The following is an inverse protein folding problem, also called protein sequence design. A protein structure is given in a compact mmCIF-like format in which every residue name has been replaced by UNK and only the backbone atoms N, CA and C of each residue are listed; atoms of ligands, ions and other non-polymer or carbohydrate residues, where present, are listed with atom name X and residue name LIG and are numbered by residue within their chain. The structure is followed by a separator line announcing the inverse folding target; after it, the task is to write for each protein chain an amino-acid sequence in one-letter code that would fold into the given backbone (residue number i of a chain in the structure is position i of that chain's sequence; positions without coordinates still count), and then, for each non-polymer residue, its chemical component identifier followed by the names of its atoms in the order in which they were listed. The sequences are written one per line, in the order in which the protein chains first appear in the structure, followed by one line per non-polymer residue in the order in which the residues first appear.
data_IF_707587805906
#
_entry.id   IF_707587805906
#
_cell.length_a   1.000
_cell.length_b   1.000
_cell.length_c   1.000
_cell.angle_alpha   90.00
_cell.angle_beta   90.00
_cell.angle_gamma   90.00
#
_symmetry.space_group_name_H-M   'P 1'
#
loop_
_entity.id
_entity.type
_entity.pdbx_description
1 polymer ?
#
# COMPACT_ATOMS: atom_id res chain seq x y z
N UNK A 1 32.36 0.07 -39.56
CA UNK A 1 31.68 -0.38 -38.75
C UNK A 1 30.64 0.46 -38.19
N UNK A 2 29.60 0.39 -38.51
CA UNK A 2 28.22 1.26 -38.04
C UNK A 2 27.75 0.67 -36.97
N UNK A 3 27.98 1.35 -35.16
CA UNK A 3 27.48 0.81 -33.96
C UNK A 3 26.13 1.72 -33.74
N UNK A 4 25.30 0.90 -34.77
CA UNK A 4 23.75 1.65 -34.44
C UNK A 4 23.40 0.89 -33.05
N UNK A 5 23.78 1.41 -32.35
CA UNK A 5 23.43 1.26 -30.59
C UNK A 5 21.21 1.97 -30.91
N UNK A 6 20.48 1.00 -30.96
CA UNK A 6 19.21 1.25 -31.02
C UNK A 6 18.99 1.71 -29.76
N UNK A 7 18.09 3.10 -29.31
CA UNK A 7 17.85 3.16 -28.23
C UNK A 7 17.00 1.92 -27.20
N UNK A 8 17.38 2.28 -25.99
CA UNK A 8 16.37 1.38 -25.09
C UNK A 8 15.23 1.69 -25.11
N UNK A 9 14.44 0.45 -25.04
CA UNK A 9 12.92 0.63 -25.01
C UNK A 9 12.56 -0.06 -23.41
N UNK A 10 11.44 0.68 -22.95
CA UNK A 10 10.83 0.09 -22.13
C UNK A 10 9.97 -1.30 -22.26
N UNK A 11 10.55 -2.37 -21.63
CA UNK A 11 10.34 -3.59 -21.55
C UNK A 11 8.78 -3.94 -20.90
N UNK A 12 8.18 -4.18 -20.83
CA UNK A 12 6.99 -4.83 -19.73
C UNK A 12 5.89 -6.52 -20.39
N UNK A 13 6.12 -7.41 -19.70
CA UNK A 13 6.57 -6.90 -18.30
C UNK A 13 8.22 -6.97 -17.66
N UNK A 14 8.11 -5.94 -17.10
CA UNK A 14 9.74 -5.66 -16.63
C UNK A 14 10.24 -6.89 -15.85
N UNK A 15 11.74 -6.90 -16.04
CA UNK A 15 12.37 -8.33 -15.17
C UNK A 15 12.06 -8.09 -13.79
N UNK A 16 11.81 -7.14 -12.93
CA UNK A 16 11.49 -7.25 -11.98
C UNK A 16 10.34 -7.24 -10.64
N UNK A 17 9.43 -8.08 -11.83
CA UNK A 17 7.85 -7.40 -11.03
C UNK A 17 7.62 -9.15 -10.14
N UNK A 18 8.57 -10.03 -10.58
CA UNK A 18 8.14 -11.44 -10.54
C UNK A 18 9.46 -11.53 -8.79
N UNK A 19 10.21 -10.80 -8.55
CA UNK A 19 10.60 -10.71 -7.40
C UNK A 19 9.86 -9.82 -6.13
N UNK A 20 9.32 -8.37 -6.52
CA UNK A 20 8.34 -8.17 -5.84
C UNK A 20 7.32 -9.33 -5.20
N UNK A 21 6.89 -10.17 -5.81
CA UNK A 21 5.54 -11.08 -5.97
C UNK A 21 6.60 -12.55 -5.09
N UNK A 22 7.43 -12.34 -4.89
CA UNK A 22 8.22 -13.40 -4.18
C UNK A 22 8.63 -12.87 -2.84
N UNK A 23 9.24 -11.54 -2.75
CA UNK A 23 9.28 -10.64 -1.33
C UNK A 23 7.66 -10.89 -0.26
N UNK A 24 6.31 -10.37 -1.97
CA UNK A 24 5.47 -10.95 -0.75
C UNK A 24 5.16 -12.45 -0.08
N UNK A 25 5.22 -13.30 -1.03
CA UNK A 25 5.15 -14.18 -0.89
C UNK A 25 6.00 -14.92 0.53
N UNK A 26 7.05 -14.36 0.76
CA UNK A 26 7.65 -15.24 1.92
C UNK A 26 6.87 -13.99 3.27
N UNK A 27 6.39 -13.04 2.79
CA UNK A 27 5.73 -12.57 4.00
C UNK A 27 4.42 -13.14 4.19
N UNK A 28 3.60 -13.60 3.44
CA UNK A 28 2.60 -14.03 3.86
C UNK A 28 2.62 -15.66 3.96
N UNK A 29 3.90 -16.19 3.38
CA UNK A 29 3.80 -18.17 3.93
C UNK A 29 4.70 -17.43 5.74
N UNK A 30 5.27 -16.55 6.28
CA UNK A 30 5.12 -16.67 7.33
C UNK A 30 4.32 -16.06 8.66
N UNK A 31 3.45 -14.90 8.23
CA UNK A 31 2.20 -14.95 8.78
C UNK A 31 1.21 -15.98 8.54
N UNK A 32 1.39 -17.23 7.69
CA UNK A 32 0.61 -18.25 7.29
C UNK A 32 1.06 -19.66 8.56
N UNK A 33 2.37 -19.35 8.65
CA UNK A 33 2.69 -20.29 9.24
C UNK A 33 2.44 -19.73 10.96
N UNK A 34 2.53 -18.48 11.29
CA UNK A 34 2.05 -17.78 12.99
C UNK A 34 0.92 -17.83 13.44
N UNK A 35 -0.56 -17.75 11.98
CA UNK A 35 -1.60 -18.08 12.29
C UNK A 35 -2.11 -19.82 12.23
N UNK A 36 -1.09 -20.57 11.57
CA UNK A 36 -1.53 -22.01 12.17
C UNK A 36 -1.29 -22.65 13.09
N UNK A 37 0.06 -21.93 13.79
CA UNK A 37 0.51 -22.15 15.31
C UNK A 37 -0.11 -21.21 16.38
N UNK A 38 -0.52 -20.24 15.73
CA UNK A 38 -1.32 -19.34 17.05
C UNK A 38 -2.93 -19.77 17.06
N UNK A 39 -3.46 -20.49 16.67
CA UNK A 39 -5.07 -21.08 16.51
C UNK A 39 -5.21 -22.14 17.30
N UNK A 40 -3.92 -22.89 17.83
CA UNK A 40 -3.70 -23.58 19.10
C UNK A 40 -3.65 -23.04 20.21
N UNK A 41 -3.83 -22.22 20.37
CA UNK A 41 -3.46 -20.84 21.67
C UNK A 41 -4.39 -20.17 22.18
N UNK A 42 -4.98 -19.72 23.73
CA UNK A 42 -6.02 -18.77 24.23
C UNK A 42 -6.20 -17.54 23.52
N UNK A 43 -4.60 -16.94 23.03
CA UNK A 43 -4.74 -15.58 22.52
C UNK A 43 -4.50 -15.47 20.88
N UNK A 44 -4.88 -14.95 20.37
CA UNK A 44 -4.66 -15.60 19.05
C UNK A 44 -4.31 -14.03 18.40
N UNK A 45 -3.63 -12.99 18.98
CA UNK A 45 -3.13 -12.14 18.69
C UNK A 45 -1.42 -12.22 17.85
N UNK A 46 -0.47 -13.46 18.23
CA UNK A 46 0.61 -13.87 17.68
C UNK A 46 0.45 -13.51 15.96
N UNK A 47 -0.19 -13.94 15.33
CA UNK A 47 0.01 -13.72 13.90
C UNK A 47 -0.16 -12.36 13.64
N UNK A 48 -0.73 -11.48 14.13
CA UNK A 48 -0.43 -9.90 13.78
C UNK A 48 0.53 -9.62 14.23
N UNK A 49 1.65 -9.68 15.11
CA UNK A 49 2.84 -9.47 15.39
C UNK A 49 3.07 -9.59 14.12
N UNK A 50 3.58 -10.91 14.09
CA UNK A 50 4.31 -11.71 12.78
C UNK A 50 4.05 -10.68 11.37
N UNK A 51 2.59 -10.74 10.85
CA UNK A 51 2.09 -9.60 9.71
C UNK A 51 3.07 -8.15 9.95
N UNK A 52 3.26 -7.78 11.06
CA UNK A 52 3.95 -6.31 11.53
C UNK A 52 5.31 -6.54 11.44
N UNK A 53 5.70 -7.52 11.63
CA UNK A 53 7.08 -7.56 11.75
C UNK A 53 8.02 -8.00 9.98
N UNK A 54 7.11 -8.71 9.94
CA UNK A 54 7.23 -9.33 8.47
C UNK A 54 7.49 -7.63 7.50
N UNK A 55 6.59 -7.47 7.30
CA UNK A 55 6.89 -6.09 6.65
C UNK A 55 7.28 -5.04 7.42
N UNK A 56 7.73 -4.75 8.34
CA UNK A 56 8.42 -3.86 8.66
C UNK A 56 9.89 -4.46 8.34
N UNK A 57 9.98 -5.66 8.36
CA UNK A 57 11.74 -6.22 7.48
C UNK A 57 11.56 -6.11 6.46
N UNK A 58 10.16 -6.44 4.99
CA UNK A 58 10.62 -5.93 4.00
C UNK A 58 10.66 -4.66 3.17
N UNK A 59 10.25 -3.85 4.12
CA UNK A 59 10.31 -1.85 4.27
C UNK A 59 12.07 -1.76 4.79
N UNK A 60 12.83 -2.49 5.70
CA UNK A 60 14.17 -2.37 6.20
C UNK A 60 14.80 -2.69 4.68
N UNK A 61 14.67 -3.27 3.89
CA UNK A 61 15.73 -4.68 2.60
C UNK A 61 15.37 -3.79 1.42
N UNK A 62 14.10 -3.15 1.61
CA UNK A 62 13.83 -2.40 0.01
C UNK A 62 13.79 -1.10 -0.53
N UNK A 63 13.20 0.15 1.06
CA UNK A 63 13.95 1.17 1.29
C UNK A 63 15.21 1.36 1.13
N UNK A 64 15.58 2.86 0.48
CA UNK A 64 16.70 3.37 0.22
C UNK A 64 17.21 3.53 2.14
N UNK A 65 18.88 3.37 2.04
CA UNK A 65 19.05 2.77 3.59
C UNK A 65 19.07 4.61 4.40
N UNK A 66 18.82 5.63 3.51
CA UNK A 66 18.58 7.44 4.39
C UNK A 66 16.86 6.63 4.82
N UNK A 67 15.90 5.49 4.87
CA UNK A 67 14.45 5.56 5.85
C UNK A 67 15.17 4.53 6.48
N UNK A 68 15.20 5.18 7.73
CA UNK A 68 15.13 3.98 8.69
C UNK A 68 13.12 3.38 8.76
N UNK A 69 13.26 2.42 9.26
CA UNK A 69 11.92 1.58 9.62
C UNK A 69 12.01 1.24 10.75
N UNK A 70 10.85 1.33 11.66
CA UNK A 70 10.40 0.71 12.92
C UNK A 70 9.55 0.70 13.45
N UNK A 71 9.00 0.15 14.61
CA UNK A 71 7.77 0.24 15.69
C UNK A 71 8.13 1.08 16.92
N UNK A 72 6.81 1.70 16.93
CA UNK A 72 7.10 2.64 18.01
C UNK A 72 6.28 4.07 18.26
N UNK A 73 7.00 4.96 18.98
CA UNK A 73 6.52 6.02 19.47
C UNK A 73 6.97 7.89 18.63
N UNK A 74 5.83 8.54 18.36
CA UNK A 74 6.49 9.42 17.62
C UNK A 74 6.46 10.73 18.57
N UNK A 75 7.30 11.33 19.02
CA UNK A 75 7.78 12.69 20.13
C UNK A 75 7.57 13.88 19.49
N UNK A 76 6.95 14.59 20.13
CA UNK A 76 6.64 15.98 20.06
C UNK A 76 6.95 16.93 21.45
N UNK A 77 7.54 17.67 21.20
CA UNK A 77 7.70 19.10 21.81
C UNK A 77 6.42 20.00 22.35
N UNK A 78 5.66 19.12 21.45
CA UNK A 78 3.83 20.36 21.31
C UNK A 78 2.81 19.20 21.88
N UNK A 79 3.52 18.00 22.18
CA UNK A 79 2.69 17.46 23.38
C UNK A 79 2.69 17.32 25.04
N UNK A 80 1.40 17.40 25.40
CA UNK A 80 1.97 17.30 26.92
C UNK A 80 2.38 15.96 27.18
N UNK A 81 3.46 16.37 28.72
CA UNK A 81 4.13 14.76 28.75
C UNK A 81 3.22 13.87 29.76
N UNK A 82 1.71 14.70 30.24
CA UNK A 82 1.20 13.58 30.64
C UNK A 82 -0.40 12.80 29.52
N UNK A 83 0.30 13.09 28.50
CA UNK A 83 -0.32 12.18 27.25
C UNK A 83 0.10 11.30 27.32
N UNK A 84 -1.23 10.21 26.95
CA UNK A 84 -0.61 8.87 26.22
C UNK A 84 0.29 8.97 25.31
N UNK A 85 1.40 8.01 24.93
CA UNK A 85 1.82 8.00 24.08
C UNK A 85 1.49 6.59 23.16
N UNK A 86 0.83 7.31 22.14
CA UNK A 86 0.41 5.65 21.31
C UNK A 86 1.53 5.50 20.25
N UNK A 87 1.60 3.89 19.94
CA UNK A 87 2.34 2.68 19.74
C UNK A 87 1.95 2.58 17.90
N UNK A 88 2.97 2.67 17.06
CA UNK A 88 2.76 2.84 15.89
C UNK A 88 3.38 1.64 15.57
N UNK A 89 2.70 0.55 14.63
CA UNK A 89 3.24 -0.35 13.92
C UNK A 89 4.33 -0.37 13.08
N UNK A 90 4.29 0.51 12.19
CA UNK A 90 5.46 1.24 11.50
C UNK A 90 5.54 2.95 11.32
N UNK A 91 7.08 3.11 11.41
CA UNK A 91 7.63 4.57 11.46
C UNK A 91 8.42 4.21 10.52
N UNK A 92 8.75 5.48 9.37
CA UNK A 92 9.36 5.75 8.29
C UNK A 92 10.09 6.93 8.95
N UNK A 93 11.11 6.94 8.99
CA UNK A 93 12.34 8.42 9.44
C UNK A 93 13.37 8.52 8.53
N UNK A 94 13.61 9.99 8.29
CA UNK A 94 15.27 10.07 8.17
C UNK A 94 16.36 9.81 9.39
N UNK A 95 17.06 8.27 8.80
CA UNK A 95 18.04 7.93 9.58
C UNK A 95 19.05 7.91 9.65
N UNK A 96 18.96 9.07 8.43
CA UNK A 96 20.81 9.93 8.54
C UNK A 96 20.98 10.70 9.47
N UNK A 97 19.82 11.57 9.92
CA UNK A 97 19.47 13.18 10.67
C UNK A 97 19.04 12.65 11.87
N UNK A 98 18.28 11.63 11.86
CA UNK A 98 17.14 11.43 13.53
C UNK A 98 18.13 10.61 14.67
N UNK A 99 18.23 12.36 15.64
CA UNK A 99 18.28 10.86 16.71
C UNK A 99 16.80 9.96 17.37
N UNK A 100 18.12 8.89 17.99
CA UNK A 100 16.37 7.89 18.48
C UNK A 100 16.82 8.51 19.90
N UNK A 101 15.58 8.88 20.27
CA UNK A 101 15.99 9.52 21.77
C UNK A 101 15.67 8.27 22.95
N UNK A 102 15.10 7.21 22.76
CA UNK A 102 15.10 5.73 23.82
C UNK A 102 14.73 4.76 22.76
N UNK A 103 14.89 3.37 23.36
CA UNK A 103 14.40 2.14 22.63
C UNK A 103 14.10 1.51 23.59
N UNK A 104 12.55 1.03 23.83
CA UNK A 104 11.97 0.32 24.20
C UNK A 104 12.79 -1.53 24.65
N UNK A 105 13.25 -1.53 25.28
CA UNK A 105 13.89 -2.92 25.33
C UNK A 105 13.08 -4.20 25.45
N UNK A 106 12.20 -4.59 24.87
CA UNK A 106 11.11 -5.93 25.08
C UNK A 106 12.76 -7.20 25.45
N UNK A 107 12.98 -7.56 26.34
CA UNK A 107 13.72 -9.22 26.31
C UNK A 107 13.59 -10.04 25.16
N UNK A 108 12.23 -10.37 24.63
CA UNK A 108 11.89 -11.07 23.62
C UNK A 108 11.65 -10.74 22.02
N UNK A 109 12.46 -9.38 21.90
CA UNK A 109 12.28 -8.65 20.60
C UNK A 109 13.22 -8.85 19.75
N UNK A 110 13.17 -8.94 18.15
CA UNK A 110 13.83 -9.06 17.66
C UNK A 110 14.67 -8.10 17.05
N UNK A 111 15.95 -7.40 16.64
CA UNK A 111 16.37 -6.41 16.11
C UNK A 111 15.20 -5.54 15.39
N UNK A 112 14.45 -6.35 14.70
CA UNK A 112 13.27 -5.46 14.27
C UNK A 112 12.04 -5.38 14.69
N UNK A 113 12.00 -5.43 16.48
CA UNK A 113 10.61 -5.75 17.20
C UNK A 113 11.15 -4.48 18.24
N UNK A 114 12.19 -3.92 18.30
CA UNK A 114 12.56 -2.80 19.59
C UNK A 114 11.46 -1.65 18.67
N UNK A 115 11.17 -1.45 19.68
CA UNK A 115 10.17 0.08 19.83
C UNK A 115 10.89 1.25 19.68
N UNK A 116 10.72 2.18 18.75
CA UNK A 116 11.57 3.49 19.22
C UNK A 116 10.95 4.85 19.26
N UNK A 117 11.76 5.02 20.04
CA UNK A 117 10.98 6.70 20.07
C UNK A 117 11.98 7.84 18.85
N UNK A 118 10.86 8.45 17.34
CA UNK A 118 11.44 9.21 16.97
C UNK A 118 10.73 10.51 16.97
N UNK A 119 11.85 12.16 16.71
CA UNK A 119 10.89 13.30 16.80
C UNK A 119 10.67 13.56 15.64
N UNK A 120 9.33 14.02 16.28
CA UNK A 120 8.02 13.67 15.01
C UNK A 120 8.72 14.91 13.71
N UNK A 121 9.53 15.42 13.62
CA UNK A 121 10.42 16.74 12.45
C UNK A 121 10.92 15.29 11.58
N UNK A 122 11.44 14.66 12.28
CA UNK A 122 12.22 13.28 11.10
C UNK A 122 11.09 11.96 10.58
N UNK A 123 10.16 12.08 11.27
CA UNK A 123 9.16 11.48 10.51
C UNK A 123 8.75 11.46 9.40
N UNK A 124 9.04 10.50 8.32
CA UNK A 124 8.31 10.96 6.71
C UNK A 124 6.93 10.05 6.34
N UNK A 125 6.25 9.17 7.41
CA UNK A 125 5.07 8.37 7.11
C UNK A 125 5.20 7.33 8.25
N UNK A 126 3.92 7.06 8.08
CA UNK A 126 3.37 5.89 9.37
C UNK A 126 2.42 5.25 8.63
N UNK A 127 2.53 3.77 8.70
CA UNK A 127 1.42 3.12 8.10
C UNK A 127 1.53 1.53 9.23
N UNK A 128 -0.16 1.90 9.62
CA UNK A 128 -1.02 0.61 10.44
C UNK A 128 -1.74 -0.35 9.53
N UNK A 129 -0.38 -1.54 10.61
CA UNK A 129 -0.84 -3.24 9.62
C UNK A 129 -1.32 -3.78 10.43
N UNK A 130 -2.46 -4.51 9.54
CA UNK A 130 -3.64 -5.02 10.22
C UNK A 130 -3.52 -6.59 9.33
N UNK A 131 -4.32 -7.58 10.26
CA UNK A 131 -4.12 -9.18 9.44
C UNK A 131 -5.20 -9.75 8.89
N UNK A 132 -6.25 -8.88 8.38
CA UNK A 132 -7.11 -8.85 8.18
C UNK A 132 -8.18 -7.67 7.08
N UNK A 133 -8.47 -7.53 5.93
CA UNK A 133 -9.38 -6.13 5.38
C UNK A 133 -11.03 -6.68 5.93
N UNK A 134 -11.30 -6.37 7.03
CA UNK A 134 -12.92 -6.08 8.14
C UNK A 134 -12.85 -4.99 8.17
N UNK A 135 -14.27 -4.51 8.66
CA UNK A 135 -14.77 -3.58 9.10
C UNK A 135 -14.11 -3.14 10.41
N UNK A 136 -14.21 -3.96 12.15
CA UNK A 136 -13.22 -3.73 12.91
C UNK A 136 -11.78 -3.60 12.54
N UNK A 137 -11.02 -4.50 11.77
CA UNK A 137 -10.21 -4.19 11.55
C UNK A 137 -9.45 -2.46 11.07
N UNK A 138 -10.10 -2.21 10.00
CA UNK A 138 -10.21 -1.04 9.27
C UNK A 138 -10.71 -0.10 10.80
N UNK A 139 -11.68 -0.34 11.41
CA UNK A 139 -11.90 1.26 12.49
C UNK A 139 -10.77 1.28 13.55
N UNK A 140 -10.24 -0.02 13.92
CA UNK A 140 -9.55 0.00 14.82
C UNK A 140 -7.74 0.57 14.06
N UNK A 141 -7.79 0.99 12.78
CA UNK A 141 -6.74 1.02 12.33
C UNK A 141 -6.93 2.91 11.91
N UNK A 142 -7.90 3.02 11.27
CA UNK A 142 -8.24 4.39 11.53
C UNK A 142 -8.23 5.00 12.63
N UNK A 143 -8.73 4.29 13.92
CA UNK A 143 -8.95 5.10 15.51
C UNK A 143 -6.99 5.17 15.22
N UNK A 144 -6.28 4.36 15.30
CA UNK A 144 -5.21 4.30 16.08
C UNK A 144 -4.32 5.66 14.74
N UNK A 145 -4.34 5.75 13.16
CA UNK A 145 -4.02 7.03 12.62
C UNK A 145 -4.75 8.47 13.16
N UNK A 146 -5.56 8.68 13.35
CA UNK A 146 -6.42 9.71 13.96
C UNK A 146 -5.83 10.20 15.51
N UNK A 147 -5.06 9.13 15.85
CA UNK A 147 -4.04 9.62 16.91
C UNK A 147 -2.86 11.00 16.58
N UNK A 148 -2.11 10.71 15.29
CA UNK A 148 -1.33 11.59 14.44
C UNK A 148 -2.21 12.90 14.22
N UNK A 149 -3.48 12.92 14.15
CA UNK A 149 -4.32 14.35 14.15
C UNK A 149 -3.54 15.99 14.55
N UNK A 150 -3.07 15.92 15.97
CA UNK A 150 -2.52 16.97 16.92
C UNK A 150 -1.08 17.15 15.90
N UNK A 151 -0.14 16.23 15.61
CA UNK A 151 0.68 16.00 14.89
C UNK A 151 0.58 16.58 13.30
N UNK A 152 -0.24 16.65 12.89
CA UNK A 152 -0.80 17.01 11.55
C UNK A 152 -1.00 18.82 11.44
N UNK A 153 -1.57 19.25 12.30
CA UNK A 153 -2.84 20.35 12.52
C UNK A 153 -2.23 21.90 12.11
N UNK A 154 -0.79 21.87 11.87
CA UNK A 154 0.25 22.16 10.92
C UNK A 154 1.13 22.30 10.15
N UNK A 155 1.30 22.95 8.85
CA UNK A 155 2.82 22.62 8.32
C UNK A 155 3.90 23.58 8.51
N UNK A 156 4.64 23.52 9.42
CA UNK A 156 6.05 24.80 9.68
C UNK A 156 6.64 24.38 8.53
N UNK A 157 7.07 26.00 8.37
CA UNK A 157 7.94 26.39 7.42
C UNK A 157 9.47 25.57 7.88
N UNK A 158 10.48 25.83 6.93
CA UNK A 158 11.38 24.88 6.71
C UNK A 158 12.75 25.52 7.75
N UNK A 159 12.62 26.97 7.96
CA UNK A 159 13.24 27.54 8.94
C UNK A 159 13.21 27.67 10.17
N UNK A 160 11.88 27.24 10.39
CA UNK A 160 10.92 26.92 12.09
C UNK A 160 12.36 26.26 13.10
N UNK A 161 12.88 27.15 14.13
CA UNK A 161 14.10 26.29 15.09
C UNK A 161 13.33 25.05 15.52
N UNK A 162 11.90 25.22 16.04
CA UNK A 162 11.14 24.19 16.98
C UNK A 162 10.27 23.84 15.82
N UNK A 163 9.98 22.25 16.15
CA UNK A 163 9.29 21.17 15.50
C UNK A 163 8.63 20.77 15.93
N UNK A 164 7.15 21.04 15.71
CA UNK A 164 6.18 20.53 16.41
C UNK A 164 5.21 19.39 15.73
N UNK A 165 5.36 20.11 14.51
CA UNK A 165 4.45 19.19 13.75
C UNK A 165 5.12 17.87 12.51
N UNK A 166 4.40 17.11 11.88
CA UNK A 166 4.97 16.42 11.15
C UNK A 166 5.23 17.27 9.67
N UNK A 167 6.33 16.58 8.60
CA UNK A 167 6.53 17.29 7.52
C UNK A 167 5.66 17.42 6.71
N UNK A 168 6.32 18.41 5.52
CA UNK A 168 4.69 18.50 5.12
C UNK A 168 4.94 17.20 3.77
N UNK A 169 5.62 16.54 3.67
CA UNK A 169 5.40 15.91 2.84
C UNK A 169 5.23 13.99 3.30
N UNK A 170 4.81 14.17 5.08
CA UNK A 170 4.31 12.97 5.66
C UNK A 170 3.54 12.48 4.84
N UNK A 171 3.02 11.21 4.97
CA UNK A 171 2.27 10.18 4.69
C UNK A 171 1.55 9.48 5.63
N UNK A 172 0.17 9.04 6.01
CA UNK A 172 0.00 7.86 6.22
C UNK A 172 -0.67 6.65 5.29
N UNK A 173 -1.22 5.20 5.73
CA UNK A 173 -1.74 4.33 4.78
C UNK A 173 -1.85 3.69 6.25
N UNK A 174 -2.84 1.98 5.64
CA UNK A 174 -2.84 1.13 6.02
C UNK A 174 -2.56 0.32 5.12
N UNK A 175 -2.31 -1.40 5.92
CA UNK A 175 -2.02 -2.45 4.87
C UNK A 175 -3.06 -3.39 5.72
N UNK A 176 -3.26 -4.20 5.10
CA UNK A 176 -4.20 -5.50 5.05
C UNK A 176 -3.51 -6.97 4.66
N UNK A 177 -3.11 -7.54 5.59
CA UNK A 177 -2.22 -9.12 4.75
C UNK A 177 -2.98 -9.76 4.46
N UNK A 178 -4.77 -9.88 4.45
CA UNK A 178 -5.29 -10.33 3.77
C UNK A 178 -7.15 -10.12 3.54
N UNK A 179 -7.76 -10.15 2.37
CA UNK A 179 -9.17 -10.24 2.06
C UNK A 179 -10.04 -11.47 2.24
N UNK A 180 -10.26 -12.07 3.17
CA UNK A 180 -11.37 -13.32 3.47
C UNK A 180 -12.09 -13.62 2.26
N UNK A 181 -12.40 -14.89 2.08
CA UNK A 181 -14.13 -15.29 1.56
C UNK A 181 -15.31 -14.70 2.20
N UNK A 182 -15.04 -15.31 3.86
CA UNK A 182 -16.10 -14.39 4.68
C UNK A 182 -16.27 -13.32 5.02
N UNK A 183 -15.12 -12.33 4.50
CA UNK A 183 -15.20 -10.99 4.85
C UNK A 183 -15.48 -10.21 3.08
N UNK A 184 -15.55 -11.29 2.27
CA UNK A 184 -16.14 -10.53 1.04
C UNK A 184 -17.34 -9.78 0.55
N UNK A 185 -18.40 -10.03 1.06
CA UNK A 185 -19.53 -8.65 1.34
C UNK A 185 -19.17 -7.58 2.30
N UNK A 186 -18.32 -7.82 2.80
CA UNK A 186 -18.25 -6.84 4.11
C UNK A 186 -17.59 -5.27 3.68
N UNK A 187 -18.36 -4.51 2.97
CA UNK A 187 -18.50 -3.31 2.37
C UNK A 187 -18.06 -2.39 2.99
N UNK A 188 -18.87 -2.36 4.39
CA UNK A 188 -18.69 -1.53 5.59
C UNK A 188 -17.08 -1.37 5.84
N UNK A 189 -16.29 -2.20 5.77
CA UNK A 189 -14.88 -1.96 5.41
C UNK A 189 -14.19 -0.81 5.34
N UNK A 190 -14.88 -0.56 3.74
CA UNK A 190 -14.52 0.82 2.80
C UNK A 190 -15.05 1.90 3.50
N UNK A 191 -16.12 1.87 4.16
CA UNK A 191 -17.16 2.51 4.60
C UNK A 191 -16.31 3.30 5.90
N UNK A 192 -15.98 2.14 6.91
CA UNK A 192 -15.07 3.10 7.61
C UNK A 192 -13.41 3.42 7.50
N UNK A 193 -13.05 3.39 6.47
CA UNK A 193 -11.32 3.28 6.23
C UNK A 193 -11.98 5.03 5.42
N UNK A 194 -13.06 4.76 4.79
CA UNK A 194 -13.13 6.63 4.19
C UNK A 194 -12.32 7.67 5.36
N UNK A 195 -13.09 7.10 6.38
CA UNK A 195 -12.81 8.53 7.60
C UNK A 195 -11.49 8.89 7.74
N UNK A 196 -10.54 7.96 7.30
CA UNK A 196 -8.92 8.45 7.16
C UNK A 196 -9.18 9.43 6.33
N UNK A 197 -9.91 9.38 5.31
CA UNK A 197 -9.45 10.25 3.67
C UNK A 197 -8.98 11.69 4.57
N UNK A 198 -9.93 12.49 6.02
CA UNK A 198 -9.47 13.36 6.53
C UNK A 198 -8.37 13.64 7.19
N UNK A 199 -7.27 12.54 7.16
CA UNK A 199 -5.97 13.16 7.93
C UNK A 199 -4.85 13.49 6.79
N UNK A 200 -4.06 14.47 6.93
CA UNK A 200 -3.45 14.95 6.29
C UNK A 200 -1.76 13.91 5.84
N UNK A 201 -1.95 13.51 4.59
CA UNK A 201 -0.82 12.62 3.66
C UNK A 201 -1.78 11.24 3.71
N UNK A 202 -2.91 11.22 4.24
CA UNK A 202 -3.92 9.86 3.93
C UNK A 202 -3.78 9.26 2.04
N UNK A 203 -2.41 8.38 2.14
CA UNK A 203 -2.65 8.12 0.93
C UNK A 203 -3.30 6.42 0.07
N UNK A 204 -3.92 5.98 1.13
CA UNK A 204 -5.12 5.02 1.35
C UNK A 204 -4.77 3.20 1.71
N UNK A 205 -4.63 2.64 1.11
CA UNK A 205 -4.20 1.22 1.39
C UNK A 205 -4.20 0.18 0.58
N UNK A 206 -3.66 -0.95 1.06
CA UNK A 206 -3.18 -2.03 0.36
C UNK A 206 -3.29 -3.33 1.18
N UNK A 207 -4.19 -4.35 0.05
CA UNK A 207 -4.22 -5.75 0.69
C UNK A 207 -3.69 -6.50 0.29
N UNK A 208 -2.05 -7.40 0.61
CA UNK A 208 -1.11 -8.29 0.21
C UNK A 208 -1.93 -9.64 -0.51
N UNK A 209 -2.70 -10.74 -0.03
CA UNK A 209 -3.76 -11.52 -0.62
C UNK A 209 -5.04 -11.31 -0.59
N UNK A 210 -5.50 -12.01 -1.41
CA UNK A 210 -6.98 -11.84 -1.25
C UNK A 210 -7.11 -13.38 -1.91
N UNK A 211 -8.32 -14.41 -0.90
CA UNK A 211 -8.03 -15.64 -0.76
C UNK A 211 -9.50 -16.45 -1.68
N UNK A 212 -9.76 -15.55 -2.80
CA UNK A 212 -10.46 -15.96 -4.15
C UNK A 212 -9.85 -15.55 -5.48
N UNK A 213 -8.52 -14.74 -5.30
CA UNK A 213 -8.55 -14.14 -6.57
C UNK A 213 -7.03 -15.32 -6.61
N UNK A 214 -6.71 -15.08 -7.68
CA UNK A 214 -5.11 -15.85 -8.81
C UNK A 214 -4.07 -15.52 -7.32
N UNK A 215 -3.14 -16.23 -7.61
CA UNK A 215 -2.54 -16.43 -6.15
C UNK A 215 -1.76 -14.97 -6.42
N UNK A 216 -1.17 -14.17 -7.33
CA UNK A 216 -0.47 -13.12 -7.50
C UNK A 216 -1.23 -11.66 -7.37
N UNK A 217 -2.47 -11.79 -7.14
CA UNK A 217 -3.31 -10.66 -6.92
C UNK A 217 -3.33 -9.90 -5.69
N UNK A 218 -3.28 -8.49 -5.59
CA UNK A 218 -2.63 -7.64 -4.47
C UNK A 218 -4.34 -6.53 -4.59
N UNK A 219 -4.70 -6.44 -3.17
CA UNK A 219 -5.58 -4.76 -3.43
C UNK A 219 -4.96 -3.68 -3.01
N UNK A 220 -5.10 -2.61 -4.36
CA UNK A 220 -4.92 -1.43 -3.96
C UNK A 220 -6.18 -0.62 -3.12
N UNK A 221 -6.33 0.09 -2.36
CA UNK A 221 -7.06 1.24 -2.11
C UNK A 221 -6.49 2.55 -2.08
N UNK A 222 -7.35 3.02 -3.02
CA UNK A 222 -7.28 4.59 -3.16
C UNK A 222 -8.38 5.64 -3.18
N UNK A 223 -7.92 6.50 -2.84
CA UNK A 223 -8.96 7.94 -2.44
C UNK A 223 -9.57 8.29 -4.06
N UNK A 224 -10.49 8.45 -4.14
CA UNK A 224 -11.55 8.94 -5.22
C UNK A 224 -12.00 10.41 -4.69
N UNK A 225 -11.93 11.28 -5.72
CA UNK A 225 -12.54 12.40 -5.54
C UNK A 225 -13.62 12.58 -6.68
N UNK A 226 -14.90 13.31 -6.17
CA UNK A 226 -15.87 13.35 -6.72
C UNK A 226 -17.18 14.71 -6.87
N UNK A 227 -17.29 15.28 -7.83
CA UNK A 227 -18.68 16.14 -7.33
C UNK A 227 -20.10 15.86 -6.91
N UNK A 228 -20.47 14.48 -7.11
CA UNK A 228 -21.32 14.21 -6.74
C UNK A 228 -21.70 12.78 -5.55
N UNK A 229 -23.09 12.77 -5.20
CA UNK A 229 -23.20 11.43 -4.13
C UNK A 229 -23.59 10.78 -5.05
N UNK A 230 -22.50 9.68 -5.50
CA UNK A 230 -22.72 8.60 -6.30
C UNK A 230 -23.24 7.61 -5.15
N UNK A 231 -23.86 6.70 -5.40
CA UNK A 231 -24.42 5.13 -4.83
C UNK A 231 -23.52 4.05 -5.17
N UNK A 232 -22.34 3.51 -4.82
CA UNK A 232 -22.02 2.64 -5.24
C UNK A 232 -22.53 1.17 -4.98
N UNK A 233 -22.25 0.98 -6.75
CA UNK A 233 -22.99 -0.47 -6.92
C UNK A 233 -21.84 -1.65 -6.68
N UNK A 234 -21.40 -2.14 -5.71
CA UNK A 234 -20.65 -2.83 -5.06
C UNK A 234 -21.37 -4.33 -5.10
N UNK A 235 -20.58 -4.98 -6.03
CA UNK A 235 -21.00 -6.41 -6.10
C UNK A 235 -20.01 -7.78 -5.18
N UNK A 236 -18.65 -7.21 -5.30
CA UNK A 236 -18.01 -8.11 -4.17
C UNK A 236 -16.57 -6.98 -4.12
N UNK A 237 -15.65 -7.51 -2.49
CA UNK A 237 -14.63 -7.02 -2.51
C UNK A 237 -13.69 -7.26 -3.39
N UNK A 238 -13.53 -8.71 -3.80
CA UNK A 238 -12.72 -9.33 -4.83
C UNK A 238 -12.67 -8.65 -5.98
N UNK A 239 -13.89 -8.02 -6.65
CA UNK A 239 -13.87 -7.28 -7.98
C UNK A 239 -13.08 -6.11 -7.78
N UNK A 240 -14.41 -5.11 -7.57
CA UNK A 240 -14.00 -3.76 -7.60
C UNK A 240 -15.35 -3.39 -6.64
N UNK A 241 -15.00 -2.77 -5.79
CA UNK A 241 -15.68 -2.27 -4.77
C UNK A 241 -15.19 -0.49 -4.45
N UNK A 242 -16.49 0.23 -3.68
CA UNK A 242 -15.99 1.80 -3.27
C UNK A 242 -16.85 1.87 -2.41
N UNK A 243 -16.23 2.43 -0.94
CA UNK A 243 -17.36 2.85 0.00
C UNK A 243 -18.17 4.02 -0.40
N UNK A 244 -18.73 4.14 0.43
CA UNK A 244 -19.87 5.01 0.26
C UNK A 244 -19.30 6.75 -0.04
N UNK A 245 -19.60 7.63 -0.17
CA UNK A 245 -19.46 9.34 -0.26
C UNK A 245 -19.24 9.71 1.14
N UNK A 246 -18.05 10.17 1.64
CA UNK A 246 -18.00 11.16 2.44
C UNK A 246 -17.52 12.57 1.93
N UNK A 247 -18.47 13.58 2.25
CA UNK A 247 -19.10 14.73 2.25
C UNK A 247 -17.93 15.44 2.69
N UNK A 248 -16.55 16.40 1.87
CA UNK A 248 -15.71 17.22 2.80
C UNK A 248 -16.07 18.37 2.80
N UNK A 249 -16.28 19.04 1.32
CA UNK A 249 -16.88 20.22 1.42
C UNK A 249 -18.28 20.68 0.09
N UNK A 250 -18.72 22.18 0.40
CA UNK A 250 -19.58 21.89 -1.27
C UNK A 250 -19.08 21.41 -2.36
N UNK A 251 -19.64 20.56 -2.79
CA UNK A 251 -19.37 19.96 -4.36
C UNK A 251 -17.87 18.97 -4.30
N UNK A 252 -17.80 18.26 -3.15
CA UNK A 252 -16.52 18.12 -3.14
C UNK A 252 -17.16 16.17 -2.17
N UNK A 253 -17.16 15.29 -2.77
CA UNK A 253 -16.95 14.03 -2.27
C UNK A 253 -15.47 13.35 -1.82
N UNK A 254 -15.75 12.31 -1.02
CA UNK A 254 -14.25 11.81 -0.95
C UNK A 254 -14.60 9.97 -1.10
N UNK A 255 -14.34 9.19 -1.86
CA UNK A 255 -14.53 7.76 -2.28
C UNK A 255 -13.00 7.04 -1.50
N UNK A 256 -12.75 6.00 -0.77
CA UNK A 256 -12.16 4.81 -1.19
C UNK A 256 -12.64 4.03 -1.98
N UNK A 257 -11.50 3.49 -2.86
CA UNK A 257 -11.91 1.92 -3.96
C UNK A 257 -11.22 1.15 -3.95
N UNK A 258 -11.40 0.45 -4.08
CA UNK A 258 -10.44 -1.25 -3.77
C UNK A 258 -10.79 -2.04 -4.92
N UNK A 259 -9.54 -1.57 -5.81
CA UNK A 259 -9.36 -2.42 -7.65
C UNK A 259 -8.57 -3.57 -6.62
N UNK A 260 -8.21 -5.14 -7.87
CA UNK A 260 -7.17 -5.86 -7.82
C UNK A 260 -5.97 -6.08 -8.79
N UNK A 261 -4.69 -6.22 -8.81
CA UNK A 261 -3.79 -6.21 -9.67
C UNK A 261 -2.63 -6.93 -9.39
N UNK A 262 -2.03 -7.93 -10.11
CA UNK A 262 -0.46 -8.55 -9.98
C UNK A 262 0.35 -7.49 -9.62
N UNK A 263 0.63 -6.39 -10.48
CA UNK A 263 1.35 -4.95 -10.12
C UNK A 263 1.15 -3.91 -9.06
N UNK A 264 -0.51 -4.17 -8.20
CA UNK A 264 -0.02 -3.06 -7.72
C UNK A 264 0.74 -3.57 -5.89
N UNK A 265 0.98 -4.96 -5.49
CA UNK A 265 2.04 -5.07 -4.28
C UNK A 265 3.38 -3.56 -4.75
N UNK A 266 4.00 -4.26 -6.38
CA UNK A 266 5.34 -3.12 -6.37
C UNK A 266 5.01 -1.64 -6.87
N UNK A 267 3.92 -1.31 -7.26
CA UNK A 267 3.23 0.05 -7.53
C UNK A 267 3.68 0.78 -6.07
N UNK A 268 2.94 -0.08 -5.16
CA UNK A 268 2.72 0.30 -3.49
C UNK A 268 4.25 0.41 -3.17
N UNK A 269 5.16 -0.64 -3.24
CA UNK A 269 6.57 -0.24 -2.98
C UNK A 269 7.38 0.89 -3.93
N UNK A 270 6.88 1.36 -4.63
CA UNK A 270 7.75 2.54 -5.64
C UNK A 270 6.78 3.51 -5.03
N UNK A 271 5.84 3.98 -4.68
CA UNK A 271 4.57 5.20 -4.78
C UNK A 271 5.20 5.31 -2.94
N UNK A 272 5.45 4.40 -2.14
CA UNK A 272 6.35 4.57 -1.04
C UNK A 272 7.67 5.67 -1.52
N UNK A 273 8.56 4.90 -1.91
CA UNK A 273 9.90 5.76 -2.84
C UNK A 273 9.37 6.79 -2.84
N UNK A 274 8.23 7.32 -4.06
CA UNK A 274 7.82 8.70 -3.96
C UNK A 274 7.27 9.59 -3.38
N UNK A 275 6.29 8.90 -2.63
CA UNK A 275 5.91 9.76 -1.12
C UNK A 275 7.03 9.91 -0.63
N UNK A 276 7.71 9.47 0.13
CA UNK A 276 9.06 9.92 0.87
C UNK A 276 9.58 10.96 0.26
N UNK A 277 10.12 11.28 -0.86
CA UNK A 277 10.96 11.66 -1.68
C UNK A 277 10.29 13.23 -1.91
N UNK A 278 8.84 12.94 -1.90
CA UNK A 278 7.70 13.95 -1.89
C UNK A 278 7.35 14.38 -3.61
N UNK A 279 7.63 13.17 -4.29
CA UNK A 279 7.67 13.33 -6.15
C UNK A 279 6.55 12.58 -6.13
N UNK A 280 5.64 11.96 -5.35
CA UNK A 280 4.46 11.40 -5.67
C UNK A 280 3.10 12.20 -6.59
N UNK A 281 2.58 11.86 -7.30
CA UNK A 281 1.97 12.24 -8.46
C UNK A 281 0.66 11.40 -8.47
N UNK A 282 -0.84 11.27 -7.88
CA UNK A 282 -1.76 10.55 -7.78
C UNK A 282 -2.02 10.44 -9.62
N UNK A 283 -2.28 9.31 -9.78
CA UNK A 283 -2.89 8.87 -11.36
C UNK A 283 -1.30 8.75 -12.02
N UNK A 284 -0.18 8.64 -11.79
CA UNK A 284 0.99 8.13 -12.37
C UNK A 284 1.88 7.36 -11.33
N UNK A 285 2.03 6.38 -12.60
CA UNK A 285 3.12 5.13 -11.99
C UNK A 285 4.07 5.99 -11.80
N UNK A 286 4.98 4.96 -10.39
CA UNK A 286 5.81 6.01 -9.78
C UNK A 286 7.13 5.08 -10.07
N UNK A 287 7.33 4.32 -10.98
CA UNK A 287 8.41 3.54 -11.80
C UNK A 287 7.65 2.11 -12.48
N UNK A 288 8.30 1.81 -13.55
CA UNK A 288 7.85 1.00 -14.01
C UNK A 288 8.89 -0.56 -14.21
N UNK A 289 9.51 -0.46 -13.12
CA UNK A 289 10.96 -1.13 -12.96
C UNK A 289 10.18 -2.74 -12.26
N UNK A 290 9.02 -2.44 -11.11
CA UNK A 290 7.55 -3.18 -11.05
C UNK A 290 6.57 -4.03 -11.67
N UNK A 291 6.77 -3.29 -12.83
CA UNK A 291 5.27 -3.43 -13.41
C UNK A 291 5.22 -4.50 -14.55
N UNK A 292 4.37 -5.49 -14.01
CA UNK A 292 4.10 -6.51 -14.93
C UNK A 292 2.98 -7.76 -14.21
N UNK A 293 2.70 -8.32 -15.10
CA UNK A 293 1.35 -9.60 -14.57
C UNK A 293 1.95 -10.80 -15.63
N UNK A 294 1.62 -11.87 -15.07
CA UNK A 294 1.40 -12.93 -15.58
C UNK A 294 0.74 -13.47 -16.57
N UNK A 295 -0.42 -12.43 -16.60
CA UNK A 295 -1.09 -12.31 -18.68
C UNK A 295 -0.30 -11.72 -19.45
N UNK A 296 0.34 -10.66 -19.07
CA UNK A 296 1.39 -10.22 -20.09
C UNK A 296 2.39 -10.59 -20.08
N UNK A 297 3.12 -11.54 -19.46
CA UNK A 297 4.67 -12.52 -19.49
C UNK A 297 3.61 -13.34 -20.46
N UNK A 298 2.51 -14.09 -20.48
CA UNK A 298 1.83 -15.11 -21.37
C UNK A 298 1.45 -14.63 -22.76
N UNK A 299 1.41 -12.91 -22.68
CA UNK A 299 1.16 -12.49 -24.46
C UNK A 299 -0.28 -11.70 -24.52
N UNK A 300 -0.74 -11.95 -23.54
CA UNK A 300 -2.08 -11.00 -23.33
C UNK A 300 -2.01 -9.50 -22.70
N UNK A 301 -2.63 -8.95 -23.91
CA UNK A 301 -2.77 -7.38 -23.65
C UNK A 301 -3.63 -7.16 -22.00
N UNK A 302 -5.04 -7.80 -22.30
CA UNK A 302 -5.68 -7.49 -20.87
C UNK A 302 -6.13 -8.70 -19.51
N UNK A 303 -6.02 -8.45 -18.63
CA UNK A 303 -6.25 -9.18 -17.49
C UNK A 303 -7.98 -10.18 -17.82
N UNK A 304 -7.70 -11.58 -18.88
CA UNK A 304 -8.86 -12.73 -19.54
C UNK A 304 -9.77 -12.88 -17.91
N UNK A 305 -9.03 -12.96 -16.88
CA UNK A 305 -9.93 -13.70 -15.30
C UNK A 305 -11.54 -12.72 -15.37
N UNK A 306 -12.02 -11.79 -15.88
CA UNK A 306 -13.26 -10.79 -15.59
C UNK A 306 -14.02 -11.21 -17.13
N UNK A 307 -13.38 -11.76 -17.99
CA UNK A 307 -14.01 -11.79 -19.40
C UNK A 307 -14.66 -13.39 -19.52
N UNK A 308 -16.09 -13.44 -19.82
CA UNK A 308 -16.43 -14.73 -20.02
C UNK A 308 -15.25 -15.28 -21.30
N UNK A 309 -14.67 -16.81 -20.86
CA UNK A 309 -13.92 -17.11 -22.04
C UNK A 309 -14.17 -16.92 -23.75
N UNK A 310 -15.43 -16.67 -24.02
CA UNK A 310 -15.59 -16.43 -24.94
C UNK A 310 -15.79 -15.75 -25.71
N UNK A 311 -15.55 -14.37 -25.17
CA UNK A 311 -15.37 -13.18 -25.24
C UNK A 311 -13.95 -12.73 -25.38
N UNK A 312 -12.80 -13.20 -24.27
CA UNK A 312 -11.93 -13.41 -24.71
C UNK A 312 -11.43 -13.97 -26.35
N UNK A 313 -11.75 -15.12 -25.84
CA UNK A 313 -11.65 -15.30 -27.47
C UNK A 313 -11.84 -14.70 -28.79
N UNK A 314 -13.14 -14.25 -29.13
CA UNK A 314 -13.30 -13.20 -29.91
C UNK A 314 -12.48 -12.45 -29.83
N UNK A 315 -12.03 -11.19 -28.83
CA UNK A 315 -11.31 -10.21 -28.65
C UNK A 315 -10.29 -10.57 -29.49
N UNK A 316 -9.60 -11.76 -28.70
CA UNK A 316 -8.25 -12.37 -29.20
C UNK A 316 -8.13 -12.55 -30.84
N UNK A 317 -9.25 -13.19 -31.63
CA UNK A 317 -9.67 -13.11 -32.72
C UNK A 317 -9.80 -12.01 -33.68
N UNK A 318 -10.19 -10.98 -32.86
CA UNK A 318 -10.10 -9.90 -33.57
C UNK A 318 -9.05 -9.24 -33.66
N UNK A 319 -8.54 -9.10 -32.23
CA UNK A 319 -7.30 -8.58 -32.40
C UNK A 319 -5.95 -8.50 -33.57
N UNK A 320 -6.17 -10.71 -33.76
CA UNK A 320 -5.26 -10.45 -34.45
C UNK A 320 -5.13 -10.48 -35.97
N UNK A 321 -6.41 -10.40 -36.27
CA UNK A 321 -7.23 -9.74 -37.54
C UNK A 321 -7.17 -8.73 -37.84
N UNK A 322 -6.41 -7.57 -37.24
CA UNK A 322 -6.35 -6.38 -36.80
C UNK A 322 -4.75 -5.55 -36.61
N UNK A 323 -4.17 -6.87 -35.98
CA UNK A 323 -2.47 -6.94 -35.74
C UNK A 323 -1.84 -7.55 -36.76
N UNK A 324 -2.14 -8.64 -37.19
CA UNK A 324 -1.61 -9.52 -37.96
C UNK A 324 -1.69 -9.34 -39.60
N UNK A 325 -2.43 -8.34 -40.07
CA UNK A 325 -2.59 -7.46 -41.18
C UNK A 325 -1.58 -6.82 -42.01
N UNK A 326 -0.58 -6.49 -40.43
CA UNK A 326 0.31 -5.46 -40.68
C UNK A 326 1.77 -5.92 -40.88
N UNK A 327 2.07 -7.06 -40.43
CA UNK A 327 3.08 -8.05 -40.63
C UNK A 327 3.23 -8.98 -42.45
N UNK A 328 1.94 -8.57 -43.13
CA UNK A 328 2.42 -9.12 -44.19
C UNK A 328 2.60 -7.71 -45.48
N UNK A 329 2.74 -7.04 -45.47
CA UNK A 329 2.93 -5.18 -46.15
C UNK A 329 3.90 -4.64 -46.37
N UNK A 330 4.83 -5.21 -46.15
CA UNK A 330 6.30 -4.97 -46.38
C UNK A 330 7.63 -6.01 -47.09
N UNK A 331 7.56 -6.65 -48.09
CA UNK A 331 8.10 -6.73 -48.76
C UNK A 331 8.19 -7.40 -50.47
N UNK A 332 8.21 -6.10 -51.17
CA UNK A 332 7.95 -5.71 -52.29
C UNK A 332 7.69 -4.25 -53.08
N UNK A 333 9.00 -3.58 -53.00
CA UNK A 333 9.53 -2.92 -54.27
C UNK A 333 10.68 -1.82 -53.67
#
# INVERSE_FOLDING_TARGET
MSDTHLPLKIQIPNQGWKQFLTARDEMLAAYDKARVLSGKRAVQTGHGIVAEAEFRKWLINFLPKRYGVTSGYIISQGLPNSDHIFHYDVIIYDQLESPVLWVDENPDSSLSGRSMAIPVEYVQGVIEVKSALKKRNVEKAVEQLAHLKPLMAFTEPSNQPSKLYLPKNFFCATVFFELRKEDEMDFAALDALVEASTLRGFYGGYVLRVDTLDKYYSGKISLIMQDEDLKSPNKSLFFWATSKSKKVSEGLYLKTQLNHSESYFSEFAFDIIALLKGTYHPNVLSSFYGMGTTQWEAGHAADIRYFNPDDVKRYEEETEKFFGTKQSGTNSC
#
